data_IF_211562606907
#
_entry.id   IF_211562606907
#
_cell.length_a   1.000
_cell.length_b   1.000
_cell.length_c   1.000
_cell.angle_alpha   90.00
_cell.angle_beta   90.00
_cell.angle_gamma   90.00
#
_symmetry.space_group_name_H-M   'P 1'
#
loop_
_entity.id
_entity.type
_entity.pdbx_description
1 polymer ?
#
# COMPACT_ATOMS: atom_id res chain seq x y z
N UNK A 1 3.57 -8.88 21.55
CA UNK A 1 3.69 -8.34 20.67
C UNK A 1 3.83 -6.82 20.34
N UNK A 2 4.16 -5.89 19.74
CA UNK A 2 4.93 -4.88 19.85
C UNK A 2 3.80 -3.99 19.07
N UNK A 3 3.06 -3.21 19.64
CA UNK A 3 1.78 -2.58 18.28
C UNK A 3 3.05 -1.58 17.32
N UNK A 4 2.92 -1.57 16.36
CA UNK A 4 3.75 -0.42 15.46
C UNK A 4 2.26 0.31 14.79
N UNK A 5 2.69 1.82 14.59
CA UNK A 5 1.58 2.75 14.22
C UNK A 5 2.48 3.91 13.46
N UNK A 6 1.95 3.58 11.78
CA UNK A 6 2.94 4.44 10.82
C UNK A 6 2.35 5.04 10.12
N UNK A 7 2.73 6.32 9.38
CA UNK A 7 1.65 7.01 8.61
C UNK A 7 2.27 7.14 7.17
N UNK A 8 1.26 6.38 6.33
CA UNK A 8 1.62 6.44 4.99
C UNK A 8 1.51 7.45 3.92
N UNK A 9 2.13 7.49 2.67
CA UNK A 9 1.62 8.40 1.77
C UNK A 9 2.12 7.23 0.73
N UNK A 10 0.60 6.87 -0.03
CA UNK A 10 1.14 6.04 -1.07
C UNK A 10 0.41 6.31 -2.16
N UNK A 11 0.74 6.29 -3.47
CA UNK A 11 0.10 5.61 -4.44
C UNK A 11 -0.18 5.16 -5.24
N UNK A 12 -1.74 4.47 -5.44
CA UNK A 12 -2.11 3.20 -5.77
C UNK A 12 -3.98 2.90 -5.30
N UNK A 13 -4.48 2.38 -5.09
CA UNK A 13 -5.70 1.76 -5.26
C UNK A 13 -5.99 1.33 -3.31
N UNK A 14 -7.03 1.63 -3.13
CA UNK A 14 -7.64 0.62 -1.79
C UNK A 14 -8.68 -0.24 -2.33
N UNK A 15 -8.92 -0.88 -1.55
CA UNK A 15 -9.70 -2.34 -1.90
C UNK A 15 -10.20 -2.78 -0.42
N UNK A 16 -11.71 -3.37 -0.59
CA UNK A 16 -12.23 -4.27 0.65
C UNK A 16 -11.30 -5.37 0.92
N UNK A 17 -10.67 -5.54 1.69
CA UNK A 17 -10.41 -6.35 2.22
C UNK A 17 -10.66 -8.29 1.74
N UNK A 18 -11.97 -8.22 1.49
CA UNK A 18 -12.54 -9.32 1.15
C UNK A 18 -12.55 -9.68 -0.36
N UNK A 19 -11.88 -8.66 -1.66
CA UNK A 19 -11.18 -8.97 -2.52
C UNK A 19 -10.05 -9.42 -2.29
N UNK A 20 -9.39 -9.75 -1.53
CA UNK A 20 -8.17 -9.85 -1.32
C UNK A 20 -8.01 -11.45 -0.60
N UNK A 21 -9.30 -11.70 -0.29
CA UNK A 21 -9.17 -13.31 1.12
C UNK A 21 -9.19 -14.54 0.60
N UNK A 22 -9.06 -14.75 -0.72
CA UNK A 22 -8.62 -16.07 -1.16
C UNK A 22 -7.14 -16.40 -0.69
N UNK A 23 -7.13 -17.44 0.22
CA UNK A 23 -6.07 -17.90 0.54
C UNK A 23 -4.87 -18.42 -0.52
N UNK A 24 -5.11 -18.12 -1.77
CA UNK A 24 -4.51 -18.91 -2.81
C UNK A 24 -4.34 -17.30 -3.44
N UNK A 25 -4.83 -15.83 -3.03
CA UNK A 25 -4.21 -15.19 -3.67
C UNK A 25 -3.45 -13.80 -2.39
N UNK A 26 -3.45 -14.36 -1.10
CA UNK A 26 -3.02 -13.91 0.25
C UNK A 26 -1.34 -14.80 -0.41
N UNK A 27 -0.90 -16.02 -0.61
CA UNK A 27 0.44 -16.45 -0.78
C UNK A 27 1.11 -15.42 -2.07
N UNK A 28 -0.17 -14.79 -2.91
CA UNK A 28 0.45 -14.05 -4.00
C UNK A 28 0.87 -13.03 -3.24
N UNK A 29 0.49 -12.07 -2.08
CA UNK A 29 0.49 -11.17 -1.86
C UNK A 29 1.80 -10.68 -0.68
N UNK A 30 2.01 -11.73 -0.34
CA UNK A 30 3.64 -12.03 0.37
C UNK A 30 4.30 -11.72 -0.11
N UNK A 31 5.02 -11.61 -1.51
CA UNK A 31 6.65 -10.78 -1.89
C UNK A 31 5.67 -9.54 -1.53
N UNK A 32 5.04 -9.15 -1.50
CA UNK A 32 4.19 -7.46 -1.51
C UNK A 32 4.40 -6.84 -0.14
N UNK A 33 3.71 -7.73 0.99
CA UNK A 33 3.69 -6.53 1.50
C UNK A 33 4.61 -6.22 2.73
N UNK A 34 4.00 -5.01 2.96
CA UNK A 34 4.62 -4.25 3.96
C UNK A 34 5.44 -4.59 5.55
N UNK A 35 6.45 -4.62 5.87
CA UNK A 35 6.87 -5.04 6.98
C UNK A 35 6.92 -3.55 8.01
N UNK A 36 5.64 -3.40 8.95
CA UNK A 36 5.73 -2.18 9.57
C UNK A 36 7.31 -1.88 10.30
N UNK A 37 8.03 -2.88 10.47
CA UNK A 37 9.29 -2.85 11.67
C UNK A 37 10.46 -2.22 10.85
N UNK A 38 10.09 -2.69 8.91
CA UNK A 38 11.29 -2.63 8.40
C UNK A 38 11.51 -0.84 7.56
N UNK A 39 11.95 -0.84 7.22
CA UNK A 39 12.07 0.21 6.03
C UNK A 39 11.04 -0.07 5.01
N UNK A 40 11.08 1.04 3.60
CA UNK A 40 9.53 0.72 2.58
C UNK A 40 10.30 -0.46 1.68
N UNK A 41 9.54 -1.10 1.46
CA UNK A 41 10.05 -2.58 0.80
C UNK A 41 8.97 -2.33 -0.80
N UNK A 42 9.45 -2.43 -1.66
CA UNK A 42 8.51 -2.60 -3.19
C UNK A 42 9.15 -3.73 -3.45
N UNK A 43 8.25 -4.94 -3.85
CA UNK A 43 8.37 -5.79 -5.12
C UNK A 43 7.87 -5.56 -6.33
N UNK A 44 8.57 -5.44 -6.98
CA UNK A 44 8.23 -5.10 -8.67
C UNK A 44 7.75 -3.80 -8.87
N UNK A 45 8.23 -2.73 -8.09
CA UNK A 45 7.43 -1.46 -7.86
C UNK A 45 6.43 -1.46 -7.09
N UNK A 46 5.81 -2.34 -6.71
CA UNK A 46 4.52 -2.11 -5.80
C UNK A 46 4.67 -2.71 -4.41
N UNK A 47 3.72 -2.20 -3.26
CA UNK A 47 3.61 -2.57 -2.05
C UNK A 47 2.50 -2.94 -1.45
N UNK A 48 2.18 -3.48 -0.78
CA UNK A 48 0.30 -3.79 -0.07
C UNK A 48 1.06 -3.96 1.25
N UNK A 49 -0.41 -2.74 1.76
CA UNK A 49 -0.82 -2.78 3.29
C UNK A 49 -1.78 -3.44 3.40
N UNK A 50 -2.18 -3.79 4.15
CA UNK A 50 -3.40 -4.69 4.65
C UNK A 50 -3.85 -4.23 6.50
N UNK A 51 -4.60 -4.38 6.20
CA UNK A 51 -5.25 -4.39 7.77
C UNK A 51 -5.26 -5.52 8.72
N UNK A 52 -4.90 -6.38 7.98
CA UNK A 52 -4.43 -7.78 8.64
C UNK A 52 -5.92 -7.93 10.10
N UNK A 53 -5.53 -7.92 10.88
CA UNK A 53 -6.75 -8.78 11.89
C UNK A 53 -8.25 -7.82 12.11
N UNK A 54 -8.26 -6.97 11.47
CA UNK A 54 -9.62 -6.24 11.32
C UNK A 54 -10.26 -6.20 9.64
N UNK A 55 -9.29 -6.86 9.11
CA UNK A 55 -9.85 -7.35 7.40
C UNK A 55 -10.48 -5.76 6.52
N UNK A 56 -10.27 -4.38 7.53
CA UNK A 56 -11.47 -3.70 6.55
C UNK A 56 -10.66 -2.90 4.89
N UNK A 57 -9.57 -3.58 4.81
CA UNK A 57 -9.11 -2.56 3.29
C UNK A 57 -7.65 -3.48 3.25
N UNK A 58 -7.52 -3.36 1.91
CA UNK A 58 -5.80 -3.48 1.46
C UNK A 58 -5.38 -2.51 0.35
N UNK A 59 -4.22 -2.19 1.05
CA UNK A 59 -4.23 -0.99 -0.45
C UNK A 59 -2.84 -1.26 -0.70
N UNK A 60 -2.88 -1.24 -2.25
CA UNK A 60 -2.15 -1.36 -3.30
C UNK A 60 -1.24 -0.57 -3.97
N UNK A 61 -0.01 0.15 -4.30
CA UNK A 61 0.65 0.96 -4.93
C UNK A 61 1.88 1.00 -4.51
N UNK A 62 2.95 2.40 -4.81
CA UNK A 62 4.14 2.79 -4.56
C UNK A 62 3.57 3.38 -3.36
N UNK A 63 4.31 3.26 -2.11
CA UNK A 63 4.48 3.60 -0.89
C UNK A 63 5.88 4.87 -1.56
N UNK A 64 5.32 6.07 -1.07
CA UNK A 64 6.19 7.24 -1.17
C UNK A 64 6.67 7.89 -0.01
N UNK A 65 5.82 7.97 1.17
CA UNK A 65 6.63 8.05 2.46
C UNK A 65 6.06 7.25 3.81
N UNK A 66 6.86 6.83 4.48
CA UNK A 66 6.37 6.14 5.64
C UNK A 66 7.20 6.79 6.71
N UNK A 67 6.11 7.18 7.62
CA UNK A 67 7.03 7.49 9.49
C UNK A 67 7.39 6.70 10.18
N UNK A 68 8.15 6.68 10.72
CA UNK A 68 8.83 5.68 12.44
C UNK A 68 7.32 5.52 13.15
N UNK A 69 7.89 4.42 13.68
CA UNK A 69 6.80 3.81 14.72
C UNK A 69 6.33 5.15 15.82
N UNK A 70 5.19 5.47 15.78
CA UNK A 70 4.09 6.40 16.72
C UNK A 70 4.82 8.02 16.32
N UNK A 71 5.41 8.05 15.23
CA UNK A 71 6.36 9.34 14.66
C UNK A 71 5.27 10.25 13.58
N UNK A 72 5.71 11.57 13.24
CA UNK A 72 4.21 12.02 12.03
C UNK A 72 5.54 12.53 10.88
N UNK A 73 4.87 12.94 10.37
CA UNK A 73 5.99 14.28 9.55
C UNK A 73 5.98 15.77 9.73
N UNK A 74 7.51 15.63 9.63
CA UNK A 74 7.61 17.03 10.40
C UNK A 74 7.28 18.45 9.88
N UNK A 75 6.97 17.86 8.20
CA UNK A 75 6.76 18.84 6.98
C UNK A 75 5.52 18.49 6.14
N UNK A 76 4.46 19.22 5.72
CA UNK A 76 3.86 18.72 4.73
C UNK A 76 4.27 17.53 3.29
N UNK A 77 3.79 17.10 3.36
CA UNK A 77 3.75 15.80 2.33
C UNK A 77 3.31 16.21 1.35
N UNK A 78 3.94 17.11 -0.11
CA UNK A 78 3.17 16.88 -1.42
C UNK A 78 3.79 15.72 -2.22
N UNK A 79 3.25 14.53 -2.53
CA UNK A 79 4.22 13.94 -3.60
C UNK A 79 3.66 14.65 -4.74
N UNK A 80 4.93 14.65 -5.61
CA UNK A 80 4.99 15.01 -7.10
C UNK A 80 5.06 13.44 -7.71
N UNK A 81 3.65 13.20 -8.17
CA UNK A 81 3.45 12.36 -9.27
C UNK A 81 2.46 12.66 -10.52
N UNK A 82 3.20 12.21 -11.81
CA UNK A 82 3.32 12.66 -12.78
C UNK A 82 1.42 12.00 -13.23
N UNK A 83 0.93 12.08 -14.06
CA UNK A 83 0.03 11.19 -14.66
C UNK A 83 0.67 10.29 -15.22
N UNK A 84 1.59 10.25 -16.23
CA UNK A 84 2.29 8.81 -16.45
C UNK A 84 2.75 7.94 -15.25
N UNK A 85 3.19 8.47 -14.26
CA UNK A 85 3.27 7.43 -12.98
C UNK A 85 2.15 7.13 -12.32
N UNK A 86 1.22 7.68 -12.67
CA UNK A 86 -0.02 7.19 -12.10
C UNK A 86 -0.62 5.99 -13.00
N UNK A 87 -0.65 6.11 -14.36
CA UNK A 87 -0.71 5.23 -15.22
C UNK A 87 0.00 4.00 -15.45
N UNK A 88 1.27 4.00 -14.82
CA UNK A 88 2.45 3.04 -14.83
C UNK A 88 2.08 2.47 -13.63
N UNK A 89 1.94 2.81 -12.52
CA UNK A 89 1.52 2.30 -11.43
C UNK A 89 -0.41 1.12 -11.46
N UNK A 90 -1.10 2.00 -12.56
CA UNK A 90 -2.19 1.24 -12.68
C UNK A 90 -1.70 -0.03 -13.70
N UNK A 91 -1.45 -0.05 -14.62
CA UNK A 91 -0.51 -1.35 -15.15
C UNK A 91 -0.17 -2.27 -14.51
N UNK A 92 0.83 -1.82 -13.49
CA UNK A 92 1.33 -2.83 -12.76
C UNK A 92 0.19 -3.67 -11.70
N UNK A 93 -0.62 -2.91 -11.33
CA UNK A 93 -1.44 -3.24 -10.19
C UNK A 93 -2.60 -4.03 -11.22
N UNK A 94 -2.98 -3.64 -12.69
CA UNK A 94 -3.50 -4.38 -13.47
C UNK A 94 -2.77 -5.45 -13.92
N UNK A 95 -1.71 -5.59 -14.16
CA UNK A 95 -0.71 -7.47 -14.46
C UNK A 95 -0.89 -7.99 -13.45
N UNK A 96 -0.59 -7.47 -12.78
CA UNK A 96 -0.66 -8.33 -11.26
C UNK A 96 -1.37 -9.08 -10.46
N UNK A 97 -2.23 -8.32 -9.87
CA UNK A 97 -3.54 -8.57 -9.51
C UNK A 97 -4.51 -8.88 -10.36
N UNK A 98 -4.74 -8.66 -11.70
CA UNK A 98 -6.13 -8.79 -12.64
C UNK A 98 -6.99 -7.79 -12.20
N UNK A 99 -6.77 -6.61 -11.79
CA UNK A 99 -7.79 -5.32 -11.54
C UNK A 99 -8.00 -4.56 -12.60
N UNK A 100 -9.10 -4.95 -13.65
CA UNK A 100 -9.64 -3.68 -14.68
C UNK A 100 -9.48 -1.98 -14.31
N UNK A 101 -8.80 -1.61 -14.92
CA UNK A 101 -8.87 -0.08 -14.44
C UNK A 101 -8.73 0.24 -13.37
N UNK A 102 -7.28 -0.09 -12.67
CA UNK A 102 -7.58 0.76 -11.22
C UNK A 102 -7.55 2.11 -11.11
N UNK A 103 -8.62 2.34 -10.32
CA UNK A 103 -8.25 3.80 -9.83
C UNK A 103 -7.44 4.50 -9.34
N UNK A 104 -6.35 4.65 -9.27
CA UNK A 104 -5.30 5.05 -8.73
C UNK A 104 -5.45 6.48 -8.37
N UNK A 105 -5.03 6.58 -6.51
CA UNK A 105 -4.74 7.83 -6.05
C UNK A 105 -3.76 8.24 -5.30
N UNK A 106 -3.55 9.66 -4.90
CA UNK A 106 -2.74 9.53 -3.62
C UNK A 106 -3.32 9.26 -2.17
N UNK A 107 -2.87 8.49 -1.72
CA UNK A 107 -3.55 8.38 -0.29
C UNK A 107 -2.87 8.70 0.99
N UNK A 108 -3.30 9.14 2.21
CA UNK A 108 -2.45 9.23 3.14
C UNK A 108 -3.77 8.74 4.10
N UNK A 109 -3.09 8.00 5.29
CA UNK A 109 -3.62 7.14 6.18
C UNK A 109 -1.96 6.29 6.99
N UNK A 110 -2.81 6.45 8.67
CA UNK A 110 -1.87 6.13 9.50
C UNK A 110 -3.02 4.34 9.91
N UNK A 111 -1.88 3.66 9.91
CA UNK A 111 -2.28 2.04 10.12
C UNK A 111 -1.23 1.05 11.15
N UNK A 112 -2.38 0.70 12.05
CA UNK A 112 -1.67 -0.18 12.88
C UNK A 112 -1.30 -1.77 12.58
N UNK A 113 -0.46 -1.82 13.28
CA UNK A 113 -0.49 -3.60 13.11
C UNK A 113 1.15 -4.14 14.33
#
# INVERSE_FOLDING_TARGET
MSVQVNTYVLCGVKLPFSECDDDAAFEKLEPYLDSAFKGIHHHNGLCVIDDGMNGNYTFIGRVLAKTQNYEHFNEPVSPDISNLEKELIANLISAQFCIEKPDVKVWVFSHYR
#
